data_IF_697896164403
#
_entry.id   IF_697896164403
#
_cell.length_a   1.000
_cell.length_b   1.000
_cell.length_c   1.000
_cell.angle_alpha   90.00
_cell.angle_beta   90.00
_cell.angle_gamma   90.00
#
_symmetry.space_group_name_H-M   'P 1'
#
loop_
_entity.id
_entity.type
_entity.pdbx_description
1 polymer ?
#
# COMPACT_ATOMS: atom_id res chain seq x y z
N UNK A 1 -7.53 16.54 -5.00
CA UNK A 1 -7.42 15.74 -3.95
C UNK A 1 -5.99 15.09 -3.60
N UNK A 2 -5.13 14.52 -3.69
CA UNK A 2 -3.92 14.16 -3.69
C UNK A 2 -3.04 15.11 -3.20
N UNK A 3 -2.73 16.01 -3.38
CA UNK A 3 -1.93 17.10 -3.73
C UNK A 3 -2.10 18.11 -3.10
N UNK A 4 -3.23 18.28 -2.15
CA UNK A 4 -3.93 19.03 -1.53
C UNK A 4 -3.66 17.97 0.02
N UNK A 5 -4.04 16.68 0.31
CA UNK A 5 -4.04 16.38 1.69
C UNK A 5 -2.48 16.26 1.59
N UNK A 6 -1.47 15.98 0.66
CA UNK A 6 -0.07 15.75 0.75
C UNK A 6 0.55 17.11 1.55
N UNK A 7 0.08 18.11 0.95
CA UNK A 7 0.05 19.74 1.49
C UNK A 7 -0.15 19.96 2.85
N UNK A 8 -1.51 19.31 3.56
CA UNK A 8 -1.93 19.35 4.94
C UNK A 8 -1.01 18.51 5.52
N UNK A 9 -0.66 17.19 5.17
CA UNK A 9 0.30 16.23 5.69
C UNK A 9 1.25 16.67 6.19
N UNK A 10 2.06 17.71 5.43
CA UNK A 10 3.76 18.41 5.16
C UNK A 10 3.44 19.49 6.18
N UNK A 11 2.42 20.13 6.12
CA UNK A 11 1.80 21.56 7.44
C UNK A 11 1.93 20.92 8.46
N UNK A 12 1.07 19.93 8.95
CA UNK A 12 0.87 19.02 10.20
C UNK A 12 2.22 18.37 10.60
N UNK A 13 3.38 18.20 9.67
CA UNK A 13 4.68 17.60 10.72
C UNK A 13 5.45 18.43 10.88
N UNK A 14 5.45 19.48 9.63
CA UNK A 14 6.71 20.43 10.12
C UNK A 14 5.67 21.81 11.33
N UNK A 15 4.93 21.46 11.61
CA UNK A 15 4.02 22.44 12.71
C UNK A 15 4.15 21.66 14.18
N UNK A 16 4.14 20.13 14.39
CA UNK A 16 3.97 19.00 14.97
C UNK A 16 5.76 19.38 15.27
N UNK A 17 7.35 19.32 14.22
CA UNK A 17 8.19 19.34 14.61
C UNK A 17 8.84 21.17 15.19
N UNK A 18 7.78 21.99 14.67
CA UNK A 18 8.35 22.99 15.42
C UNK A 18 7.75 23.26 16.80
N UNK A 19 6.45 22.80 16.96
CA UNK A 19 5.49 22.65 18.53
C UNK A 19 6.72 21.75 19.38
N UNK A 20 7.14 21.11 19.19
CA UNK A 20 7.79 19.78 19.96
C UNK A 20 9.46 19.90 20.19
N UNK A 21 10.19 20.72 19.57
CA UNK A 21 11.31 20.51 19.39
C UNK A 21 12.11 22.31 19.53
N UNK A 22 11.21 23.31 19.18
CA UNK A 22 11.58 24.50 19.71
C UNK A 22 10.15 24.89 20.96
N UNK A 23 9.08 24.67 20.48
CA UNK A 23 8.18 25.28 21.51
C UNK A 23 8.14 24.61 22.95
N UNK A 24 8.89 23.40 23.21
CA UNK A 24 8.84 22.50 24.60
C UNK A 24 10.17 22.78 25.55
N UNK A 25 10.97 22.81 24.79
CA UNK A 25 12.05 23.85 25.58
C UNK A 25 11.91 25.47 25.31
N UNK A 26 11.23 26.09 24.77
CA UNK A 26 11.06 27.63 25.09
C UNK A 26 10.19 27.80 26.16
N UNK A 27 9.34 26.69 26.77
CA UNK A 27 8.59 26.93 27.46
C UNK A 27 8.86 26.50 29.02
N UNK A 28 9.92 25.59 28.86
CA UNK A 28 10.39 25.56 29.93
C UNK A 28 11.91 26.52 30.27
N UNK A 29 12.30 26.76 29.40
CA UNK A 29 13.54 28.05 29.58
C UNK A 29 13.03 29.46 29.96
N UNK A 30 11.93 29.48 29.00
CA UNK A 30 11.28 31.57 29.52
C UNK A 30 9.87 31.05 29.84
N UNK A 31 9.54 30.23 31.02
CA UNK A 31 8.55 30.16 31.71
C UNK A 31 7.70 31.19 32.54
N UNK A 32 9.32 32.33 32.98
CA UNK A 32 8.42 33.46 33.72
C UNK A 32 7.72 34.39 32.56
N UNK A 33 7.93 34.86 30.98
CA UNK A 33 7.12 35.70 30.14
C UNK A 33 5.81 35.10 29.35
N UNK A 34 4.92 35.60 29.50
CA UNK A 34 3.68 35.56 29.23
C UNK A 34 2.86 35.47 28.17
N UNK A 35 4.31 36.08 26.66
CA UNK A 35 4.18 36.58 25.63
C UNK A 35 4.42 35.02 24.56
N UNK A 36 3.39 34.98 24.34
CA UNK A 36 3.94 33.89 23.00
C UNK A 36 4.39 34.33 21.71
N UNK A 37 5.56 33.86 21.48
CA UNK A 37 5.87 34.36 20.40
C UNK A 37 5.62 33.94 18.88
N UNK A 38 5.61 34.95 17.76
CA UNK A 38 4.65 34.78 16.60
C UNK A 38 4.80 33.24 16.06
N UNK A 39 6.17 32.96 16.34
CA UNK A 39 6.65 31.47 15.42
C UNK A 39 5.69 30.36 16.21
N UNK A 40 5.80 29.90 17.50
CA UNK A 40 4.68 29.38 17.88
C UNK A 40 3.48 29.37 17.11
N UNK A 41 2.82 30.97 17.31
CA UNK A 41 1.14 31.04 16.92
C UNK A 41 0.98 30.66 15.42
N UNK A 42 2.55 30.58 14.69
CA UNK A 42 2.69 30.01 13.27
C UNK A 42 2.74 28.44 13.25
N UNK A 43 3.25 28.17 14.08
CA UNK A 43 3.50 26.65 14.25
C UNK A 43 2.17 25.98 14.08
N UNK A 44 1.62 26.56 15.15
CA UNK A 44 -0.04 26.25 15.52
C UNK A 44 -0.80 25.91 14.55
N UNK A 45 -1.05 27.39 13.95
CA UNK A 45 -1.85 27.29 12.91
C UNK A 45 -1.48 26.51 12.09
N UNK A 46 -0.12 26.21 11.50
CA UNK A 46 0.31 25.16 10.26
C UNK A 46 -0.69 23.75 10.62
N UNK A 47 -0.03 23.38 12.24
CA UNK A 47 -0.73 21.89 12.70
C UNK A 47 -2.17 21.94 12.41
N UNK A 48 -2.55 23.25 13.10
CA UNK A 48 -4.71 22.85 12.97
C UNK A 48 -5.04 23.04 11.53
N UNK A 49 -4.24 23.74 10.55
CA UNK A 49 -4.95 23.94 9.36
C UNK A 49 -4.38 22.81 8.64
N UNK A 50 -3.29 21.95 8.77
CA UNK A 50 -2.97 20.75 8.55
C UNK A 50 -4.14 20.13 8.50
N UNK A 51 -4.18 19.47 9.90
CA UNK A 51 -5.06 18.52 10.50
C UNK A 51 -6.47 18.94 9.32
N UNK A 52 -7.26 20.04 9.61
CA UNK A 52 -8.24 20.41 9.06
C UNK A 52 -8.55 20.01 7.67
N UNK A 53 -7.46 20.47 6.69
CA UNK A 53 -7.07 20.15 5.25
C UNK A 53 -7.22 18.72 5.02
N UNK A 54 -6.75 18.22 5.94
CA UNK A 54 -6.52 16.20 6.12
C UNK A 54 -7.76 15.80 6.14
N UNK A 55 -8.28 16.24 7.44
CA UNK A 55 -10.09 15.98 7.43
C UNK A 55 -11.09 15.95 6.41
N UNK A 56 -11.19 17.57 6.11
CA UNK A 56 -11.74 17.56 4.77
C UNK A 56 -11.50 17.05 3.53
N UNK A 57 -10.45 16.84 3.34
CA UNK A 57 -9.83 16.34 2.06
C UNK A 57 -10.46 14.15 2.25
N UNK A 58 -10.80 13.94 3.71
CA UNK A 58 -10.61 12.83 3.52
C UNK A 58 -12.18 12.31 3.49
N UNK A 59 -12.86 13.12 4.36
CA UNK A 59 -14.26 13.47 4.25
C UNK A 59 -14.69 13.88 2.67
N UNK A 60 -14.38 14.27 1.94
CA UNK A 60 -14.52 14.09 0.33
C UNK A 60 -14.83 13.55 -0.58
N UNK A 61 -13.43 12.23 0.03
CA UNK A 61 -13.04 11.14 -0.62
C UNK A 61 -13.66 10.25 -0.35
N UNK A 62 -14.50 10.07 1.19
CA UNK A 62 -15.16 8.99 1.57
C UNK A 62 -16.66 8.55 0.87
N UNK A 63 -16.45 9.78 -0.06
CA UNK A 63 -17.81 10.26 -1.08
C UNK A 63 -17.89 9.11 -2.03
N UNK A 64 -16.43 9.01 -2.64
CA UNK A 64 -16.32 8.83 -3.82
C UNK A 64 -15.91 7.45 -4.07
N UNK A 65 -16.34 6.16 -3.04
CA UNK A 65 -15.79 4.63 -3.13
C UNK A 65 -15.68 4.17 -4.52
N UNK A 66 -15.15 4.70 -5.51
CA UNK A 66 -14.67 3.76 -6.50
C UNK A 66 -13.50 2.88 -5.94
N UNK A 67 -13.44 1.56 -5.95
CA UNK A 67 -12.76 0.62 -5.28
C UNK A 67 -11.99 0.63 -6.84
N UNK A 68 -10.62 0.82 -6.93
CA UNK A 68 -10.16 0.90 -8.07
C UNK A 68 -10.13 -0.57 -8.65
N UNK A 69 -10.73 -0.16 -10.03
CA UNK A 69 -10.41 -1.52 -10.72
C UNK A 69 -9.41 -2.55 -10.84
N UNK A 70 -9.32 -3.79 -9.95
CA UNK A 70 -8.05 -4.69 -10.60
C UNK A 70 -8.09 -4.73 -11.37
N UNK A 71 -6.28 -3.95 -12.18
CA UNK A 71 -6.38 -4.66 -13.67
C UNK A 71 -5.33 -5.34 -13.84
N UNK A 72 -6.27 -6.79 -14.11
CA UNK A 72 -5.53 -7.86 -14.46
C UNK A 72 -4.31 -7.43 -15.68
N UNK A 73 -3.07 -7.15 -15.33
CA UNK A 73 -1.89 -6.80 -15.84
C UNK A 73 -1.54 -8.30 -16.61
N UNK A 74 -2.24 -9.14 -16.65
CA UNK A 74 -1.98 -10.56 -17.58
C UNK A 74 -2.04 -10.01 -19.32
N UNK A 75 -2.78 -9.57 -19.47
CA UNK A 75 -2.64 -8.66 -21.02
C UNK A 75 -1.49 -8.37 -21.77
N UNK A 76 -0.61 -7.89 -20.58
CA UNK A 76 0.55 -7.38 -21.27
C UNK A 76 2.75 -8.45 -21.24
N UNK A 77 1.98 -9.43 -21.12
CA UNK A 77 2.93 -10.54 -20.82
C UNK A 77 3.21 -11.46 -22.09
N UNK A 78 2.02 -11.65 -23.01
CA UNK A 78 2.14 -12.22 -24.19
C UNK A 78 2.25 -13.78 -23.73
N UNK A 79 2.24 -14.56 -22.57
CA UNK A 79 2.17 -15.82 -22.05
C UNK A 79 1.11 -15.99 -21.53
N UNK A 80 0.57 -17.08 -22.27
CA UNK A 80 -0.94 -17.88 -22.12
C UNK A 80 -1.05 -18.43 -20.80
N UNK A 81 -0.29 -18.75 -20.07
CA UNK A 81 -0.17 -19.31 -18.33
C UNK A 81 -1.59 -18.93 -17.89
N UNK A 82 -1.99 -20.17 -17.61
CA UNK A 82 -3.39 -20.04 -17.36
C UNK A 82 -2.94 -20.18 -15.59
N UNK A 83 -3.75 -19.28 -14.46
CA UNK A 83 -3.85 -19.52 -12.84
C UNK A 83 -5.48 -19.79 -12.78
N UNK A 84 -4.71 -20.60 -11.66
CA UNK A 84 -6.23 -21.14 -11.00
C UNK A 84 -5.93 -21.58 -10.12
N UNK A 85 -6.82 -21.75 -8.90
CA UNK A 85 -6.56 -21.71 -7.68
C UNK A 85 -7.29 -23.53 -7.34
N UNK A 86 -7.33 -24.30 -8.12
CA UNK A 86 -7.85 -25.32 -7.73
C UNK A 86 -6.66 -26.41 -7.98
N UNK A 87 -6.74 -27.80 -7.78
CA UNK A 87 -6.29 -28.52 -8.01
C UNK A 87 -5.48 -29.05 -9.44
N UNK A 88 -6.47 -29.01 -10.51
CA UNK A 88 -6.74 -29.38 -11.95
C UNK A 88 -7.30 -28.36 -12.75
N UNK A 89 -6.53 -28.24 -14.05
CA UNK A 89 -7.79 -27.63 -14.90
C UNK A 89 -8.76 -27.92 -15.06
N UNK A 90 -9.66 -27.23 -15.43
CA UNK A 90 -11.20 -27.98 -15.88
C UNK A 90 -10.83 -28.45 -17.37
N UNK A 91 -11.52 -29.30 -17.72
CA UNK A 91 -11.94 -29.83 -18.84
C UNK A 91 -10.39 -30.44 -19.46
N UNK A 92 -9.31 -29.97 -18.83
CA UNK A 92 -7.59 -30.55 -19.09
C UNK A 92 -7.14 -31.19 -18.31
N UNK A 93 -6.45 -32.37 -18.84
CA UNK A 93 -5.58 -33.54 -18.15
C UNK A 93 -4.34 -32.58 -17.78
N UNK A 94 -3.79 -32.89 -16.85
CA UNK A 94 -2.35 -32.47 -16.21
C UNK A 94 -1.55 -33.89 -17.05
N UNK A 95 -0.69 -33.49 -18.09
CA UNK A 95 0.61 -34.28 -18.62
C UNK A 95 1.89 -34.48 -17.94
N UNK A 96 2.05 -33.41 -17.43
CA UNK A 96 2.94 -33.19 -16.31
C UNK A 96 3.40 -32.11 -15.34
N UNK A 97 4.04 -32.78 -13.89
CA UNK A 97 4.35 -31.21 -13.20
C UNK A 97 5.97 -31.31 -13.18
N UNK A 98 5.56 -29.49 -13.29
CA UNK A 98 6.91 -29.06 -13.71
C UNK A 98 7.76 -28.82 -12.54
N UNK A 99 6.87 -28.45 -11.49
CA UNK A 99 7.34 -28.01 -9.85
C UNK A 99 6.84 -26.86 -9.67
N UNK A 100 7.62 -26.03 -8.07
CA UNK A 100 6.99 -25.08 -7.37
C UNK A 100 7.66 -23.69 -8.58
N UNK A 101 6.66 -22.67 -8.40
CA UNK A 101 7.09 -21.49 -8.85
C UNK A 101 6.54 -20.68 -7.87
N UNK A 102 7.29 -19.39 -7.74
CA UNK A 102 7.19 -18.12 -6.99
C UNK A 102 7.32 -17.05 -7.46
N UNK A 103 6.42 -15.93 -6.73
CA UNK A 103 6.90 -14.84 -6.81
C UNK A 103 6.66 -13.74 -5.78
N UNK A 104 7.71 -13.23 -5.32
CA UNK A 104 7.49 -12.16 -4.17
C UNK A 104 7.99 -10.91 -4.32
N UNK A 105 7.26 -10.06 -3.53
CA UNK A 105 7.79 -8.08 -3.62
C UNK A 105 7.37 -7.77 -2.30
N UNK A 106 8.48 -7.18 -2.17
CA UNK A 106 8.74 -6.15 -0.86
C UNK A 106 8.11 -4.83 -1.00
N UNK A 107 6.84 -4.26 0.02
CA UNK A 107 7.02 -3.25 -0.09
C UNK A 107 6.70 -2.28 1.68
N UNK A 108 7.47 -1.15 1.20
CA UNK A 108 7.72 -0.27 2.22
C UNK A 108 6.98 1.13 2.51
N UNK A 109 5.97 1.22 3.46
CA UNK A 109 4.56 2.04 3.59
C UNK A 109 5.49 3.33 4.25
N UNK A 110 5.29 4.05 3.68
CA UNK A 110 5.93 5.55 4.16
C UNK A 110 5.70 6.19 5.14
N UNK A 111 6.53 6.67 6.23
CA UNK A 111 5.17 7.41 7.00
C UNK A 111 4.65 8.89 6.72
N UNK A 112 4.88 9.47 5.68
CA UNK A 112 4.12 10.72 5.48
C UNK A 112 2.93 10.50 5.03
N UNK A 113 2.71 9.11 4.71
CA UNK A 113 1.14 8.73 4.82
C UNK A 113 -0.05 7.79 5.43
N UNK A 114 0.24 8.01 6.76
CA UNK A 114 0.32 7.27 8.02
C UNK A 114 -0.33 8.61 8.68
N UNK A 115 -0.42 9.80 8.13
CA UNK A 115 -1.35 10.85 9.10
C UNK A 115 -2.58 10.48 8.36
N UNK A 116 -3.03 10.54 7.14
CA UNK A 116 -4.22 10.02 6.81
C UNK A 116 -4.61 8.94 7.19
N UNK A 117 -3.92 7.26 6.85
CA UNK A 117 -4.58 6.55 7.34
C UNK A 117 -5.06 6.81 8.75
N UNK A 118 -4.07 7.18 9.59
CA UNK A 118 -4.58 7.16 11.18
C UNK A 118 -5.68 7.64 11.28
N UNK A 119 -6.28 9.35 10.74
CA UNK A 119 -7.67 9.49 10.75
C UNK A 119 -8.67 8.27 9.96
N UNK A 120 -8.49 7.60 8.94
CA UNK A 120 -9.67 6.74 8.51
C UNK A 120 -9.62 6.00 9.73
N UNK A 121 -8.29 5.45 10.66
CA UNK A 121 -8.72 4.70 11.06
C UNK A 121 -9.52 4.97 12.59
N UNK A 122 -9.47 5.93 12.63
CA UNK A 122 -10.39 6.82 13.57
C UNK A 122 -11.77 6.76 13.22
N UNK A 123 -12.01 7.50 12.10
CA UNK A 123 -13.08 8.24 11.70
C UNK A 123 -14.01 6.34 10.80
N UNK A 124 -13.08 5.43 10.22
CA UNK A 124 -13.74 4.14 9.63
C UNK A 124 -13.62 4.54 8.26
N UNK A 125 -13.48 3.50 7.54
CA UNK A 125 -13.58 4.05 5.95
C UNK A 125 -12.34 2.83 5.15
N UNK A 126 -12.18 2.70 4.27
CA UNK A 126 -11.39 2.13 3.19
C UNK A 126 -9.94 3.35 3.35
N UNK A 127 -9.08 1.86 3.39
CA UNK A 127 -7.46 2.40 3.18
C UNK A 127 -7.14 2.54 2.05
N UNK A 128 -7.46 3.39 0.97
CA UNK A 128 -7.35 3.20 -0.47
C UNK A 128 -6.04 3.15 -0.46
N UNK A 129 -5.48 4.37 -0.12
CA UNK A 129 -3.64 4.27 -0.61
C UNK A 129 -2.86 2.03 -0.27
N UNK A 130 -3.24 2.28 1.06
CA UNK A 130 -3.21 0.68 1.24
C UNK A 130 -3.46 -0.35 0.04
N UNK A 131 -4.56 -0.08 -0.41
CA UNK A 131 -6.00 -0.72 -1.59
C UNK A 131 -5.16 -1.22 -2.19
N UNK A 132 -4.77 0.18 -3.32
CA UNK A 132 -3.95 0.49 -4.01
C UNK A 132 -2.44 -0.16 -4.49
N UNK A 133 -1.70 0.12 -3.37
CA UNK A 133 -0.23 -0.82 -3.03
C UNK A 133 -0.53 -1.96 -2.93
N UNK A 134 -0.92 -2.94 -1.77
CA UNK A 134 -1.85 -4.24 -1.99
C UNK A 134 -1.97 -5.12 -3.46
N UNK A 135 -2.92 -4.16 -4.31
CA UNK A 135 -3.10 -3.96 -5.56
C UNK A 135 -1.94 -4.38 -6.64
N UNK A 136 -0.98 -3.10 -6.14
CA UNK A 136 0.45 -3.09 -7.08
C UNK A 136 1.33 -4.55 -7.05
N UNK A 137 1.35 -4.76 -5.43
CA UNK A 137 2.53 -5.39 -4.67
C UNK A 137 1.49 -7.02 -5.70
N UNK A 138 0.53 -7.72 -5.44
CA UNK A 138 -0.12 -8.98 -6.04
C UNK A 138 0.14 -9.03 -7.43
N UNK A 139 0.13 -7.60 -8.04
CA UNK A 139 -0.19 -7.75 -10.01
C UNK A 139 1.61 -8.27 -9.85
N UNK A 140 2.69 -7.32 -9.42
CA UNK A 140 3.87 -7.92 -9.54
C UNK A 140 4.35 -8.82 -9.25
N UNK A 141 4.05 -9.57 -8.12
CA UNK A 141 4.49 -10.92 -7.53
C UNK A 141 3.93 -12.15 -8.50
N UNK A 142 2.67 -11.63 -9.16
CA UNK A 142 1.98 -12.82 -10.08
C UNK A 142 2.85 -12.93 -11.33
N UNK A 143 3.21 -11.66 -11.67
CA UNK A 143 4.43 -11.53 -12.83
C UNK A 143 5.40 -12.00 -12.70
N UNK A 144 6.01 -12.00 -11.65
CA UNK A 144 7.24 -13.02 -11.20
C UNK A 144 6.83 -14.31 -11.43
N UNK A 145 6.21 -14.44 -10.62
CA UNK A 145 5.22 -16.36 -10.95
C UNK A 145 5.40 -16.71 -11.95
N UNK A 146 4.53 -15.64 -13.00
CA UNK A 146 4.07 -16.38 -14.44
C UNK A 146 6.01 -16.50 -14.71
N UNK A 147 6.12 -15.19 -14.93
CA UNK A 147 7.70 -15.22 -16.05
C UNK A 147 8.35 -16.96 -15.40
N UNK A 148 8.62 -17.08 -14.64
CA UNK A 148 9.18 -18.19 -13.83
C UNK A 148 8.67 -19.72 -14.26
N UNK A 149 7.25 -19.61 -14.56
CA UNK A 149 6.20 -20.42 -14.95
C UNK A 149 6.67 -21.03 -16.30
N UNK A 150 6.43 -19.36 -17.08
CA UNK A 150 6.71 -19.36 -18.73
C UNK A 150 8.05 -19.70 -19.22
N UNK A 151 9.04 -19.49 -18.53
CA UNK A 151 10.36 -20.12 -18.78
C UNK A 151 10.71 -21.82 -18.37
N UNK A 152 9.62 -22.08 -17.75
CA UNK A 152 9.75 -23.70 -17.72
C UNK A 152 8.70 -24.46 -18.82
N UNK A 153 8.20 -23.74 -19.13
CA UNK A 153 7.19 -23.74 -20.35
C UNK A 153 6.00 -23.99 -19.90
N UNK A 154 5.45 -23.97 -18.87
CA UNK A 154 4.27 -24.06 -18.69
C UNK A 154 2.91 -23.53 -18.91
N UNK A 155 1.56 -24.28 -19.18
CA UNK A 155 0.37 -24.00 -19.80
C UNK A 155 -0.07 -23.59 -18.64
N UNK A 156 -0.12 -23.85 -17.32
CA UNK A 156 -1.22 -23.73 -16.20
C UNK A 156 -0.14 -23.24 -15.14
N UNK A 157 -0.36 -23.21 -14.06
CA UNK A 157 -0.58 -22.75 -12.78
C UNK A 157 -1.59 -22.96 -11.88
N UNK A 158 -1.18 -24.67 -11.16
CA UNK A 158 -2.50 -25.11 -10.26
C UNK A 158 -2.28 -24.43 -8.66
N UNK A 159 -3.36 -24.55 -7.81
CA UNK A 159 -3.03 -24.27 -6.56
C UNK A 159 -2.30 -23.00 -6.46
N UNK A 160 -2.53 -21.87 -7.04
CA UNK A 160 -2.20 -20.60 -6.75
C UNK A 160 -2.61 -19.84 -5.02
N UNK A 161 -1.87 -20.05 -4.62
CA UNK A 161 -1.76 -18.90 -3.02
C UNK A 161 -1.10 -17.74 -2.86
N UNK A 162 -1.46 -17.20 -1.82
CA UNK A 162 -0.87 -15.68 -1.28
C UNK A 162 -0.89 -15.75 -0.18
N UNK A 163 0.62 -15.37 0.16
CA UNK A 163 1.00 -15.08 1.48
C UNK A 163 1.25 -13.53 2.01
N UNK A 164 0.86 -12.90 2.68
CA UNK A 164 1.65 -11.49 3.23
C UNK A 164 2.60 -11.37 4.41
N UNK A 165 3.50 -11.24 4.99
CA UNK A 165 4.15 -11.10 5.87
C UNK A 165 4.48 -10.35 6.25
N UNK A 166 4.47 -9.89 7.64
CA UNK A 166 5.32 -8.69 8.06
C UNK A 166 6.75 -8.70 8.00
N UNK A 167 7.44 -8.17 7.47
CA UNK A 167 9.10 -7.88 7.28
C UNK A 167 10.04 -7.21 8.67
N UNK A 168 9.85 -5.96 8.58
CA UNK A 168 10.15 -5.31 9.30
C UNK A 168 9.14 -4.06 9.62
N UNK A 169 8.62 -3.53 10.87
CA UNK A 169 8.50 -2.49 10.56
C UNK A 169 7.39 -1.69 9.91
N UNK A 170 7.03 -1.10 8.92
CA UNK A 170 6.44 -0.98 7.85
C UNK A 170 6.32 -1.53 6.52
N UNK A 171 7.33 -2.70 6.64
CA UNK A 171 7.27 -3.28 5.08
C UNK A 171 6.55 -4.64 5.23
N UNK A 172 5.86 -4.95 4.30
CA UNK A 172 5.01 -5.85 4.12
C UNK A 172 5.66 -6.70 3.05
N UNK A 173 5.91 -8.18 2.93
CA UNK A 173 5.84 -9.27 2.17
C UNK A 173 5.07 -9.65 1.02
N UNK A 174 4.51 -9.48 0.39
CA UNK A 174 3.97 -10.18 -0.50
C UNK A 174 4.03 -11.88 -1.40
N UNK A 175 4.06 -12.37 -1.13
CA UNK A 175 4.73 -13.97 -2.07
C UNK A 175 3.08 -14.66 -2.33
N UNK A 176 3.28 -15.14 -3.70
CA UNK A 176 2.90 -16.02 -4.32
C UNK A 176 3.68 -17.18 -4.95
N UNK A 177 2.44 -18.42 -4.84
CA UNK A 177 3.11 -19.49 -4.72
C UNK A 177 2.35 -20.23 -5.41
N UNK A 178 2.77 -21.52 -6.61
CA UNK A 178 1.24 -22.55 -6.93
C UNK A 178 2.31 -23.67 -7.85
N UNK A 179 1.80 -24.56 -8.47
CA UNK A 179 1.91 -25.64 -9.07
C UNK A 179 2.51 -25.41 -10.89
N UNK A 180 3.89 -25.33 -11.33
CA UNK A 180 3.88 -25.13 -12.56
C UNK A 180 3.22 -26.97 -13.45
N UNK A 181 2.66 -26.82 -14.57
CA UNK A 181 1.96 -27.92 -14.95
C UNK A 181 2.02 -27.68 -16.58
N UNK A 182 2.45 -28.63 -17.42
CA UNK A 182 1.92 -28.82 -18.82
C UNK A 182 0.80 -29.33 -18.99
N UNK A 183 -0.42 -29.09 -19.67
CA UNK A 183 -1.43 -29.72 -20.32
C UNK A 183 -1.51 -30.85 -21.53
N UNK A 184 -2.68 -32.08 -21.04
CA UNK A 184 -2.37 -32.41 -22.82
C UNK A 184 -3.16 -31.80 -23.74
N UNK A 185 -2.89 -31.52 -24.93
CA UNK A 185 -3.75 -31.42 -26.00
C UNK A 185 -4.82 -32.04 -26.41
#
# INVERSE_FOLDING_TARGET
MKILRNIGSLAFVLGLFVAVFAGVPWHILVSDNPVVPLWLLIAVFCLLGGILLVLVTVALEQGKGKIPAYKHLSAKLGTRVLLLNSEAVPGRKTREILGLVQGHTVYAIWLGKDLSALIRLILGGELTEYTEMLGNARSTATNRMMAQAAEMGADAIINVRYMTTSVVGSAAELLVYGTAVKLRK
#
